data_IF_777568442977
#
_entry.id   IF_777568442977
#
_cell.length_a   1.000
_cell.length_b   1.000
_cell.length_c   1.000
_cell.angle_alpha   90.00
_cell.angle_beta   90.00
_cell.angle_gamma   90.00
#
_symmetry.space_group_name_H-M   'P 1'
#
loop_
_entity.id
_entity.type
_entity.pdbx_description
1 polymer ?
#
# COMPACT_ATOMS: atom_id res chain seq x y z
N UNK A 1 -11.80 -2.76 11.17
CA UNK A 1 -10.23 -2.83 9.96
C UNK A 1 -9.91 -1.47 10.24
N UNK A 2 -8.34 -1.23 10.63
CA UNK A 2 -7.85 -0.08 11.00
C UNK A 2 -7.28 0.54 10.29
N UNK A 3 -7.63 1.74 9.23
CA UNK A 3 -6.48 2.70 8.97
C UNK A 3 -5.03 2.65 8.81
N UNK A 4 -4.29 2.26 8.26
CA UNK A 4 -2.73 2.50 8.95
C UNK A 4 -2.05 3.53 8.05
N UNK A 5 -2.26 4.02 6.97
CA UNK A 5 -1.83 4.79 6.26
C UNK A 5 -3.17 5.66 4.98
N UNK A 6 -2.64 6.90 5.17
CA UNK A 6 -3.72 7.85 3.98
C UNK A 6 -3.30 7.90 2.88
N UNK A 7 -3.11 7.71 1.72
CA UNK A 7 -2.49 8.06 0.52
C UNK A 7 -3.57 8.93 -0.59
N UNK A 8 -2.75 9.84 -1.67
CA UNK A 8 -2.79 10.11 -2.23
C UNK A 8 -2.64 9.34 -4.35
N UNK A 9 -3.38 9.32 -4.81
CA UNK A 9 -3.15 8.84 -6.45
C UNK A 9 -2.86 10.21 -7.01
N UNK A 10 -1.59 9.48 -7.97
CA UNK A 10 -1.18 10.75 -8.73
C UNK A 10 -1.53 10.45 -10.31
N UNK A 11 -0.85 11.38 -10.96
CA UNK A 11 -1.01 10.91 -12.40
C UNK A 11 -0.40 10.02 -12.83
N UNK A 12 0.60 9.65 -12.79
CA UNK A 12 1.55 8.54 -12.87
C UNK A 12 1.45 7.27 -12.55
N UNK A 13 0.19 7.12 -11.57
CA UNK A 13 -0.15 5.97 -11.57
C UNK A 13 -0.21 5.61 -10.03
N UNK A 14 1.36 6.15 -9.20
CA UNK A 14 2.17 5.77 -8.20
C UNK A 14 0.86 6.45 -6.69
N UNK A 15 1.09 6.16 -5.84
CA UNK A 15 0.10 6.57 -4.50
C UNK A 15 1.16 7.40 -3.24
N UNK A 16 1.28 8.29 -2.67
CA UNK A 16 1.70 9.12 -2.36
C UNK A 16 0.79 9.47 -0.64
N UNK A 17 1.71 9.43 0.52
CA UNK A 17 0.93 9.53 1.58
C UNK A 17 1.90 9.38 2.68
N UNK A 18 1.09 9.11 3.74
CA UNK A 18 1.95 8.74 5.48
C UNK A 18 1.28 7.35 6.02
N UNK A 19 2.27 6.44 6.29
CA UNK A 19 2.34 4.99 7.05
C UNK A 19 1.91 5.71 8.03
N UNK A 20 1.06 5.58 9.01
CA UNK A 20 0.84 6.36 10.46
C UNK A 20 0.17 4.81 11.76
N UNK A 21 1.01 4.16 12.18
CA UNK A 21 0.97 3.06 13.17
C UNK A 21 0.76 3.97 14.99
N UNK A 22 0.17 3.02 15.92
CA UNK A 22 1.00 3.71 17.28
C UNK A 22 2.13 4.59 17.28
N UNK A 23 3.67 3.69 17.15
CA UNK A 23 4.65 4.04 17.33
C UNK A 23 5.28 4.67 16.04
N UNK A 24 4.76 4.09 14.77
CA UNK A 24 5.43 4.61 13.76
C UNK A 24 5.09 5.51 12.79
N UNK A 25 5.42 6.67 12.23
CA UNK A 25 5.22 7.49 11.39
C UNK A 25 5.73 7.83 10.71
N UNK A 26 5.23 7.66 8.99
CA UNK A 26 6.24 7.42 7.60
C UNK A 26 5.67 8.23 6.24
N UNK A 27 5.99 9.03 5.86
CA UNK A 27 6.13 9.45 4.47
C UNK A 27 6.34 8.07 3.77
N UNK A 28 5.65 7.43 2.79
CA UNK A 28 5.56 6.85 1.64
C UNK A 28 5.36 6.74 0.14
N UNK A 29 6.04 6.21 -0.74
CA UNK A 29 5.38 5.99 -1.89
C UNK A 29 5.22 4.89 -2.31
N UNK A 30 4.46 4.53 -3.17
CA UNK A 30 4.18 3.16 -3.32
C UNK A 30 4.17 3.13 -5.10
N UNK A 31 4.84 3.13 -5.90
CA UNK A 31 5.21 3.13 -7.21
C UNK A 31 5.22 2.32 -8.22
N UNK A 32 4.12 2.04 -9.51
CA UNK A 32 4.77 1.23 -10.37
C UNK A 32 5.72 0.57 -10.61
N UNK A 33 5.52 -1.05 -10.09
CA UNK A 33 6.98 -1.70 -10.69
C UNK A 33 7.23 -2.14 -12.25
N UNK A 34 7.45 -1.50 -12.85
CA UNK A 34 7.56 -1.31 -14.58
C UNK A 34 8.09 -2.35 -15.29
N UNK A 35 9.06 -3.36 -14.30
CA UNK A 35 10.10 -4.07 -14.61
C UNK A 35 9.67 -5.18 -14.55
N UNK A 36 7.89 -5.45 -13.78
CA UNK A 36 7.13 -6.57 -14.14
C UNK A 36 7.39 -7.83 -14.97
N UNK A 37 8.55 -8.81 -14.68
CA UNK A 37 8.25 -9.71 -16.09
C UNK A 37 7.23 -10.67 -15.52
N UNK A 38 6.63 -11.29 -14.27
CA UNK A 38 5.84 -12.25 -13.71
C UNK A 38 4.82 -12.22 -12.44
N UNK A 39 3.83 -12.70 -12.93
CA UNK A 39 3.14 -12.49 -11.88
C UNK A 39 3.12 -12.11 -10.58
N UNK A 40 3.82 -13.23 -9.92
CA UNK A 40 4.82 -13.26 -8.65
C UNK A 40 5.60 -12.35 -8.14
N UNK A 41 6.10 -11.25 -8.93
CA UNK A 41 6.54 -9.93 -8.80
C UNK A 41 5.12 -8.79 -8.49
N UNK A 42 5.71 -7.95 -7.74
CA UNK A 42 4.79 -7.08 -7.57
C UNK A 42 4.32 -6.28 -8.52
N UNK A 43 3.05 -5.55 -8.01
CA UNK A 43 2.81 -4.83 -9.43
C UNK A 43 3.37 -2.72 -8.47
N UNK A 44 3.63 -2.96 -7.45
CA UNK A 44 3.72 -2.01 -6.98
C UNK A 44 5.34 -1.80 -5.82
N UNK A 45 6.11 -1.07 -5.85
CA UNK A 45 7.40 -1.24 -4.56
C UNK A 45 6.91 0.05 -4.04
N UNK A 46 6.92 0.16 -2.51
CA UNK A 46 6.56 0.38 -1.09
C UNK A 46 7.81 1.08 -0.63
N UNK A 47 8.12 2.45 -1.19
CA UNK A 47 9.25 2.66 -0.77
C UNK A 47 9.76 4.01 0.61
N UNK A 48 10.18 4.12 1.42
CA UNK A 48 9.97 5.12 2.43
C UNK A 48 10.57 6.61 1.60
N UNK A 49 9.53 7.78 1.75
CA UNK A 49 10.50 8.58 1.37
C UNK A 49 11.03 9.69 1.62
N UNK A 50 11.28 9.80 3.53
CA UNK A 50 12.27 10.01 4.13
C UNK A 50 13.84 9.23 4.23
N UNK A 51 14.08 8.66 3.63
CA UNK A 51 15.55 7.99 3.47
C UNK A 51 15.63 7.00 2.24
N UNK A 52 14.52 6.77 1.26
CA UNK A 52 14.35 6.20 -0.09
C UNK A 52 14.48 4.58 -0.25
N UNK A 53 14.29 4.21 1.47
CA UNK A 53 14.74 2.62 1.76
C UNK A 53 13.64 2.04 0.94
N UNK A 54 13.33 0.92 0.57
CA UNK A 54 12.27 -0.33 0.41
C UNK A 54 11.78 -0.77 1.74
N UNK A 55 10.33 -0.41 2.07
CA UNK A 55 9.29 -1.10 2.71
C UNK A 55 8.67 -1.92 2.90
N UNK A 56 8.37 -2.54 1.42
CA UNK A 56 7.61 -2.94 0.93
C UNK A 56 6.77 -3.53 -1.08
N UNK A 57 6.15 -4.23 -0.61
CA UNK A 57 5.56 -4.17 -2.31
C UNK A 57 3.86 -4.36 -1.96
N UNK A 58 3.59 -4.26 -3.66
CA UNK A 58 2.14 -4.59 -3.94
C UNK A 58 1.92 -5.52 -4.62
N UNK A 59 0.81 -6.08 -4.94
CA UNK A 59 0.23 -6.53 -5.75
C UNK A 59 -1.11 -6.54 -6.06
N UNK A 60 -1.78 -6.42 -7.44
CA UNK A 60 -2.79 -6.38 -8.03
C UNK A 60 -3.56 -7.72 -7.47
N UNK A 61 -4.95 -7.73 -7.26
CA UNK A 61 -5.53 -9.04 -6.85
C UNK A 61 -7.27 -8.92 -7.09
N UNK A 62 -7.53 -9.88 -7.48
CA UNK A 62 -9.05 -9.75 -7.90
C UNK A 62 -10.07 -10.74 -6.58
N UNK A 63 -11.04 -9.84 -5.98
CA UNK A 63 -11.38 -10.71 -4.80
C UNK A 63 -12.51 -11.71 -5.28
N UNK A 64 -12.26 -12.98 -4.98
CA UNK A 64 -12.97 -14.60 -5.58
C UNK A 64 -14.66 -14.04 -5.09
N UNK A 65 -15.08 -13.12 -4.08
CA UNK A 65 -16.34 -13.37 -3.91
C UNK A 65 -17.22 -12.34 -4.33
N UNK A 66 -16.13 -10.75 -4.97
CA UNK A 66 -16.95 -9.92 -5.52
C UNK A 66 -16.68 -9.67 -7.07
N UNK A 67 -15.26 -10.21 -7.26
CA UNK A 67 -14.64 -9.50 -8.48
C UNK A 67 -13.83 -8.24 -8.72
N UNK A 68 -13.93 -7.47 -7.72
CA UNK A 68 -13.24 -6.58 -7.25
C UNK A 68 -11.82 -6.04 -7.32
N UNK A 69 -11.42 -5.55 -7.79
CA UNK A 69 -10.11 -5.32 -7.81
C UNK A 69 -9.45 -4.94 -6.97
N UNK A 70 -8.22 -5.07 -6.29
CA UNK A 70 -7.83 -4.74 -4.94
C UNK A 70 -6.06 -4.79 -4.94
N UNK A 71 -5.53 -3.70 -4.36
CA UNK A 71 -4.09 -3.87 -3.76
C UNK A 71 -3.51 -4.28 -3.03
N UNK A 72 -3.67 -5.79 -2.38
CA UNK A 72 -3.06 -6.05 -1.83
C UNK A 72 -1.16 -5.64 -1.22
N UNK A 73 -0.93 -5.03 0.05
CA UNK A 73 0.68 -4.72 0.46
C UNK A 73 1.15 -5.68 1.40
N UNK A 74 2.03 -5.42 1.46
CA UNK A 74 2.98 -6.03 2.72
C UNK A 74 3.94 -5.12 2.87
N UNK A 75 4.37 -4.77 4.39
CA UNK A 75 5.52 -4.04 4.24
C UNK A 75 6.24 -4.34 5.82
N UNK A 76 7.53 -4.45 5.50
CA UNK A 76 8.47 -4.99 6.20
C UNK A 76 9.25 -3.76 6.92
N UNK A 77 9.37 -3.52 8.32
CA UNK A 77 10.85 -2.87 8.69
C UNK A 77 11.29 -3.34 10.15
N UNK A 78 12.32 -3.21 10.69
CA UNK A 78 12.62 -3.42 12.12
C UNK A 78 12.16 -3.23 12.80
N UNK A 79 11.25 -1.85 12.61
CA UNK A 79 10.77 -1.01 14.01
C UNK A 79 8.58 -1.50 13.90
N UNK A 80 8.60 -2.31 13.32
CA UNK A 80 7.21 -2.81 13.06
C UNK A 80 7.09 -4.14 12.57
N UNK A 81 7.75 -5.06 12.40
CA UNK A 81 8.21 -6.21 11.45
C UNK A 81 7.29 -6.34 10.52
N UNK A 82 6.15 -7.49 10.02
CA UNK A 82 5.80 -7.36 8.89
C UNK A 82 4.31 -6.88 9.22
N UNK A 83 3.41 -6.29 8.81
CA UNK A 83 2.19 -5.84 8.74
C UNK A 83 1.45 -6.15 7.02
N UNK A 84 0.52 -6.51 6.97
CA UNK A 84 -0.36 -7.10 5.64
C UNK A 84 -1.64 -6.03 5.47
N UNK A 85 -1.77 -5.02 4.60
CA UNK A 85 -3.04 -4.51 4.20
C UNK A 85 -3.52 -4.66 3.08
N UNK A 86 -4.31 -3.95 2.56
CA UNK A 86 -4.73 -3.48 1.56
C UNK A 86 -5.42 -2.23 1.43
N UNK A 87 -5.15 -1.04 -0.41
CA UNK A 87 -5.03 -0.79 -0.40
C UNK A 87 -6.78 -0.19 -0.75
N UNK A 88 -7.49 0.62 -0.52
CA UNK A 88 -8.98 0.60 -0.59
C UNK A 88 -9.24 2.38 -0.44
N UNK A 89 -10.30 2.99 -1.33
CA UNK A 89 -10.99 3.95 -1.31
C UNK A 89 -10.62 4.28 0.26
N UNK A 90 -10.30 6.16 0.06
CA UNK A 90 -10.76 6.72 1.63
C UNK A 90 -12.34 6.94 1.63
N UNK A 91 -12.97 7.23 3.16
CA UNK A 91 -13.87 7.63 3.29
C UNK A 91 -13.98 8.96 2.33
N UNK A 92 -15.44 9.37 2.07
CA UNK A 92 -15.52 9.97 1.45
C UNK A 92 -15.99 9.99 -0.24
N UNK A 93 -16.20 11.00 -1.56
CA UNK A 93 -16.53 10.78 -2.72
C UNK A 93 -15.13 11.13 -3.16
N UNK A 94 -14.03 11.11 -3.07
CA UNK A 94 -12.50 11.41 -3.98
C UNK A 94 -12.05 10.18 -3.85
N UNK A 95 -12.29 9.89 -5.26
CA UNK A 95 -11.40 8.30 -6.00
C UNK A 95 -10.00 8.96 -6.03
N UNK A 96 -9.42 9.99 -5.99
CA UNK A 96 -8.17 10.58 -5.69
C UNK A 96 -7.47 9.76 -4.23
N UNK A 97 -8.39 9.83 -3.26
CA UNK A 97 -8.18 9.48 -1.96
C UNK A 97 -8.32 8.16 -1.45
N UNK A 98 -6.99 7.09 -1.18
CA UNK A 98 -7.03 6.07 -0.44
C UNK A 98 -6.64 6.10 0.57
N UNK A 99 -6.66 4.83 0.92
CA UNK A 99 -6.09 4.14 2.27
C UNK A 99 -5.32 2.84 2.06
N UNK A 100 -4.45 2.94 3.12
CA UNK A 100 -4.24 1.20 3.43
C UNK A 100 -5.27 0.95 4.83
N UNK A 101 -5.61 0.03 4.65
CA UNK A 101 -6.22 -0.86 5.43
C UNK A 101 -5.58 -2.11 6.04
N UNK A 102 -5.35 -2.16 7.73
CA UNK A 102 -4.48 -3.02 8.03
C UNK A 102 -5.66 -4.43 8.05
N UNK A 103 -4.67 -5.39 7.71
CA UNK A 103 -5.24 -6.97 8.20
C UNK A 103 -4.15 -7.82 9.07
N UNK A 104 -4.38 -7.75 10.40
CA UNK A 104 -4.33 -8.63 11.64
C UNK A 104 -3.59 -10.09 11.06
N UNK A 105 -2.64 -10.64 11.36
CA UNK A 105 -2.51 -12.28 11.55
C UNK A 105 -3.54 -12.71 11.88
N UNK A 106 -4.08 -13.51 10.80
CA UNK A 106 -4.90 -14.60 11.29
C UNK A 106 -4.53 -15.50 12.91
#
# INVERSE_FOLDING_TARGET
MATIANLTVKADGSFEGTLATLNVTAPIAIVPNGRKAKDSEPDYRIVSRKNGFELGAGWKRFSQNTGAEYVSVSLSAPEFGTIYGNIANAPGDDPMKKVIIWNPPS
#
